data_IF_016349195958
#
_entry.id   IF_016349195958
#
_cell.length_a   1.000
_cell.length_b   1.000
_cell.length_c   1.000
_cell.angle_alpha   90.00
_cell.angle_beta   90.00
_cell.angle_gamma   90.00
#
_symmetry.space_group_name_H-M   'P 1'
#
loop_
_entity.id
_entity.type
_entity.pdbx_description
1 polymer ?
#
# COMPACT_ATOMS: atom_id res chain seq x y z
N UNK A 1 16.61 -13.84 -3.95
CA UNK A 1 17.12 -12.36 -3.67
C UNK A 1 15.19 -11.61 -3.97
N UNK A 2 15.12 -12.36 -5.62
CA UNK A 2 14.04 -10.76 -5.45
C UNK A 2 12.48 -10.74 -4.79
N UNK A 3 12.57 -12.43 -4.32
CA UNK A 3 11.06 -13.02 -3.55
C UNK A 3 11.27 -12.24 -2.18
N UNK A 4 12.15 -12.20 -1.49
CA UNK A 4 12.34 -10.84 -0.52
C UNK A 4 12.20 -9.37 -0.58
N UNK A 5 12.87 -9.14 -1.76
CA UNK A 5 12.45 -7.69 -1.94
C UNK A 5 11.04 -7.57 -2.33
N UNK A 6 10.13 -8.36 -2.93
CA UNK A 6 8.94 -8.55 -3.02
C UNK A 6 8.31 -8.41 -1.55
N UNK A 7 8.37 -9.32 -0.46
CA UNK A 7 7.74 -9.50 0.92
C UNK A 7 7.87 -7.75 1.64
N UNK A 8 9.53 -7.91 1.94
CA UNK A 8 9.49 -6.23 1.92
C UNK A 8 8.60 -4.84 1.60
N UNK A 9 8.60 -5.07 0.65
CA UNK A 9 7.81 -4.01 -0.58
C UNK A 9 6.28 -4.44 -0.14
N UNK A 10 6.39 -5.74 -0.20
CA UNK A 10 4.64 -5.58 0.47
C UNK A 10 3.92 -5.47 2.02
N UNK A 11 5.49 -5.81 2.85
CA UNK A 11 5.26 -5.16 4.33
C UNK A 11 4.87 -4.19 4.50
N UNK A 12 5.99 -3.20 3.48
CA UNK A 12 5.79 -1.54 3.61
C UNK A 12 4.75 -1.15 3.08
N UNK A 13 4.07 -1.36 2.04
CA UNK A 13 2.79 -0.89 1.84
C UNK A 13 1.78 -1.12 2.26
N UNK A 14 1.93 -1.99 3.74
CA UNK A 14 1.20 -1.90 5.09
C UNK A 14 1.45 -0.95 6.04
N UNK A 15 2.89 -1.05 6.02
CA UNK A 15 3.10 -0.37 7.33
C UNK A 15 3.31 1.36 6.89
N UNK A 16 4.09 1.73 5.91
CA UNK A 16 4.52 2.86 5.50
C UNK A 16 3.52 4.23 5.51
N UNK A 17 2.13 3.61 5.13
CA UNK A 17 0.87 4.75 5.53
C UNK A 17 0.73 5.09 6.73
N UNK A 18 0.54 4.14 7.30
CA UNK A 18 0.62 4.42 8.96
C UNK A 18 1.46 5.44 10.20
N UNK A 19 2.43 4.89 9.47
CA UNK A 19 3.78 5.66 9.88
C UNK A 19 3.89 7.24 9.51
N UNK A 20 3.46 7.37 7.60
CA UNK A 20 3.14 8.97 7.13
C UNK A 20 2.10 9.64 7.85
N UNK A 21 1.13 8.99 7.98
CA UNK A 21 -0.14 9.74 8.42
C UNK A 21 0.08 9.90 10.76
N UNK A 22 1.17 9.16 10.75
CA UNK A 22 1.18 9.33 12.33
C UNK A 22 2.42 10.41 11.78
N UNK A 23 2.91 10.87 11.34
CA UNK A 23 4.11 12.02 11.42
C UNK A 23 3.21 13.19 10.71
N UNK A 24 2.84 13.03 9.49
CA UNK A 24 1.89 14.32 8.82
C UNK A 24 1.10 14.93 9.86
N UNK A 25 0.13 14.06 10.70
CA UNK A 25 -0.61 14.36 11.91
C UNK A 25 -0.05 15.13 13.22
N UNK A 26 1.63 14.98 13.34
CA UNK A 26 2.20 15.61 14.22
C UNK A 26 3.01 16.90 13.55
N UNK A 27 3.16 17.10 12.29
CA UNK A 27 3.87 17.79 11.40
C UNK A 27 2.49 19.31 11.11
N UNK A 28 1.42 18.51 10.63
CA UNK A 28 0.48 19.26 10.30
C UNK A 28 -0.72 19.55 10.61
N UNK A 29 -1.35 18.07 11.07
CA UNK A 29 -2.84 17.93 10.96
C UNK A 29 -3.05 18.37 12.43
N UNK A 30 -2.52 18.98 13.65
CA UNK A 30 -2.71 19.23 14.45
C UNK A 30 -2.97 20.76 14.72
N UNK A 31 -2.27 21.67 13.71
CA UNK A 31 -2.73 22.87 13.64
C UNK A 31 -3.77 23.03 12.37
N UNK A 32 -3.48 22.42 11.68
CA UNK A 32 -4.92 22.69 10.62
C UNK A 32 -6.26 22.06 11.29
N UNK A 33 -6.12 21.05 12.38
CA UNK A 33 -7.28 20.72 13.32
C UNK A 33 -7.66 21.86 14.34
N UNK A 34 -6.87 23.12 14.29
CA UNK A 34 -7.16 23.84 15.29
C UNK A 34 -7.56 25.53 14.39
N UNK A 35 -7.40 25.31 13.26
CA UNK A 35 -7.73 26.37 12.38
C UNK A 35 -9.14 26.24 11.67
N UNK A 36 -9.61 25.55 11.41
CA UNK A 36 -10.80 25.31 10.85
C UNK A 36 -11.76 23.79 10.80
N UNK A 37 -12.83 23.23 10.60
CA UNK A 37 -13.37 21.77 10.33
C UNK A 37 -12.92 21.83 8.93
N UNK A 38 -13.01 22.63 8.15
CA UNK A 38 -12.50 22.74 6.53
C UNK A 38 -11.54 22.27 6.59
N UNK A 39 -10.46 23.27 7.08
CA UNK A 39 -9.27 23.13 6.62
C UNK A 39 -8.69 22.20 6.90
N UNK A 40 -9.30 21.29 8.13
CA UNK A 40 -8.39 19.68 8.79
C UNK A 40 -9.06 19.00 7.69
N UNK A 41 -10.76 18.97 7.11
CA UNK A 41 -10.99 18.08 6.69
C UNK A 41 -10.29 17.91 5.08
N UNK A 42 -10.10 19.14 4.28
CA UNK A 42 -8.98 19.68 3.10
C UNK A 42 -7.46 18.42 3.51
N UNK A 43 -7.07 18.88 4.72
CA UNK A 43 -6.11 18.17 4.84
C UNK A 43 -5.88 17.04 4.57
N UNK A 44 -6.90 16.35 5.92
CA UNK A 44 -7.27 14.84 5.69
C UNK A 44 -7.26 13.90 4.41
N UNK A 45 -7.73 14.99 3.84
CA UNK A 45 -8.66 14.23 2.26
C UNK A 45 -7.33 14.18 1.38
N UNK A 46 -6.14 15.18 1.54
CA UNK A 46 -5.18 15.24 0.98
C UNK A 46 -4.40 14.45 1.44
N UNK A 47 -3.89 14.27 2.27
CA UNK A 47 -3.08 13.27 3.15
C UNK A 47 -3.28 11.80 2.95
N UNK A 48 -4.39 10.75 3.23
CA UNK A 48 -5.32 10.39 2.63
C UNK A 48 -4.89 9.56 1.19
N UNK A 49 -5.35 10.47 0.18
CA UNK A 49 -4.90 10.46 -1.05
C UNK A 49 -3.27 10.06 -1.23
N UNK A 50 -3.03 11.02 -0.72
CA UNK A 50 -1.13 10.67 -0.99
C UNK A 50 -0.79 9.53 -0.30
N UNK A 51 -1.32 9.43 0.52
CA UNK A 51 -0.54 7.69 1.26
C UNK A 51 -1.25 6.90 1.00
N UNK A 52 -2.48 6.68 0.79
CA UNK A 52 -3.42 5.14 -0.38
C UNK A 52 -2.51 5.45 -1.51
N UNK A 53 -2.72 6.31 -2.97
CA UNK A 53 -2.08 6.19 -3.89
C UNK A 53 -0.41 5.76 -3.57
N UNK A 54 0.48 6.00 -2.74
CA UNK A 54 1.96 5.50 -2.29
C UNK A 54 1.82 4.37 -1.96
N UNK A 55 0.66 3.72 -1.31
CA UNK A 55 0.82 2.25 -0.53
C UNK A 55 0.23 1.62 -1.63
N UNK A 56 -0.12 1.88 -2.53
CA UNK A 56 -1.39 1.30 -4.10
C UNK A 56 0.42 1.06 -4.99
N UNK A 57 1.05 2.22 -4.81
CA UNK A 57 2.19 1.69 -5.74
C UNK A 57 3.28 0.83 -5.35
N UNK A 58 3.50 0.85 -3.92
CA UNK A 58 4.16 0.08 -3.07
C UNK A 58 3.66 -1.23 -3.23
N UNK A 59 2.03 -1.63 -2.85
CA UNK A 59 1.78 -2.96 -3.33
C UNK A 59 2.23 -3.60 -4.95
N UNK A 60 1.49 -2.72 -5.99
CA UNK A 60 2.05 -3.09 -6.93
C UNK A 60 3.03 -3.56 -7.55
N UNK A 61 4.19 -2.69 -6.97
CA UNK A 61 5.76 -3.08 -7.06
C UNK A 61 6.00 -4.48 -6.54
N UNK A 62 5.24 -4.70 -4.68
CA UNK A 62 5.78 -5.89 -4.32
C UNK A 62 5.01 -7.23 -5.54
N UNK A 63 3.59 -7.15 -6.19
CA UNK A 63 3.08 -8.10 -6.82
C UNK A 63 4.00 -8.66 -8.08
N UNK A 64 4.56 -7.38 -9.13
CA UNK A 64 5.17 -7.64 -9.65
C UNK A 64 6.51 -8.01 -9.76
N UNK A 65 7.12 -7.64 -8.69
CA UNK A 65 8.65 -8.60 -8.02
C UNK A 65 8.16 -10.12 -7.74
N UNK A 66 7.10 -10.36 -7.09
CA UNK A 66 6.89 -11.78 -6.66
C UNK A 66 6.53 -12.18 -8.60
N UNK A 67 5.38 -11.88 -9.12
CA UNK A 67 5.25 -12.47 -10.33
C UNK A 67 6.57 -12.89 -11.29
N UNK A 68 7.46 -12.05 -11.15
CA UNK A 68 8.94 -11.83 -11.52
C UNK A 68 9.49 -13.40 -10.52
N UNK A 69 9.84 -13.03 -9.42
CA UNK A 69 10.39 -14.38 -9.24
C UNK A 69 9.56 -15.51 -9.19
N UNK A 70 8.39 -15.83 -9.61
CA UNK A 70 7.76 -16.99 -9.89
C UNK A 70 8.21 -17.47 -11.24
N UNK A 71 8.03 -16.35 -12.28
CA UNK A 71 8.50 -16.71 -13.68
C UNK A 71 10.12 -16.91 -13.63
N UNK A 72 11.10 -16.79 -12.79
CA UNK A 72 12.00 -17.10 -12.54
C UNK A 72 12.37 -18.15 -12.18
N UNK A 73 11.53 -19.05 -11.53
CA UNK A 73 11.53 -20.22 -10.45
C UNK A 73 11.89 -21.61 -11.68
N UNK A 74 13.43 -22.02 -11.28
CA UNK A 74 13.95 -23.25 -12.07
C UNK A 74 12.90 -24.12 -12.33
N UNK A 75 12.97 -25.12 -13.02
CA UNK A 75 12.54 -25.94 -13.46
C UNK A 75 12.78 -27.51 -12.22
N UNK A 76 13.48 -27.45 -11.93
CA UNK A 76 13.88 -28.32 -10.76
C UNK A 76 13.65 -28.26 -9.19
N UNK A 77 13.00 -27.18 -8.92
CA UNK A 77 12.26 -26.68 -7.57
C UNK A 77 10.64 -27.21 -8.04
N UNK A 78 10.58 -28.18 -6.38
CA UNK A 78 9.28 -28.83 -6.63
C UNK A 78 8.00 -27.44 -6.30
N UNK A 79 7.52 -27.44 -7.55
CA UNK A 79 6.58 -26.25 -7.76
C UNK A 79 5.25 -26.26 -7.07
N UNK A 80 5.05 -25.81 -6.06
CA UNK A 80 3.76 -25.55 -5.05
C UNK A 80 2.97 -24.49 -5.48
N UNK A 81 2.24 -24.82 -6.51
CA UNK A 81 1.28 -23.79 -7.26
C UNK A 81 0.56 -22.67 -6.75
N UNK A 82 -0.15 -23.38 -5.54
CA UNK A 82 -1.17 -23.33 -4.95
C UNK A 82 -0.70 -22.11 -3.53
N UNK A 83 0.47 -22.66 -3.05
CA UNK A 83 1.20 -21.89 -2.74
C UNK A 83 1.64 -20.53 -3.04
N UNK A 84 2.26 -20.54 -4.22
CA UNK A 84 2.41 -19.32 -4.81
C UNK A 84 1.48 -18.34 -5.47
N UNK A 85 0.54 -18.71 -5.83
CA UNK A 85 -0.91 -17.85 -5.78
C UNK A 85 -1.13 -17.25 -4.72
N UNK A 86 -1.44 -17.84 -3.39
CA UNK A 86 -1.33 -17.49 -1.90
C UNK A 86 -0.57 -16.57 -2.04
N UNK A 87 0.58 -16.80 -2.18
CA UNK A 87 1.89 -15.36 -2.10
C UNK A 87 1.95 -14.61 -2.48
N UNK A 88 0.93 -14.56 -3.57
CA UNK A 88 0.79 -13.41 -4.61
C UNK A 88 -0.38 -12.77 -4.41
N UNK A 89 -1.38 -13.28 -3.90
CA UNK A 89 -2.78 -12.74 -3.14
C UNK A 89 -2.62 -12.02 -2.01
N UNK A 90 -1.95 -12.44 -1.38
CA UNK A 90 -1.72 -11.64 -0.16
C UNK A 90 -0.86 -10.25 -0.29
N UNK A 91 0.09 -10.38 -1.15
CA UNK A 91 0.87 -8.98 -2.08
C UNK A 91 -0.40 -8.09 -2.43
N UNK A 92 -1.13 -8.22 -3.58
CA UNK A 92 -2.25 -7.67 -3.60
C UNK A 92 -3.32 -7.13 -2.85
N UNK A 93 -3.73 -7.85 -1.68
CA UNK A 93 -4.22 -7.31 -0.55
C UNK A 93 -4.49 -6.25 0.00
N UNK A 94 -3.02 -5.09 -0.04
CA UNK A 94 -3.00 -3.92 0.14
C UNK A 94 -3.63 -3.15 -1.04
N UNK A 95 -3.02 -3.45 -2.15
CA UNK A 95 -3.22 -2.90 -3.22
C UNK A 95 -5.07 -2.33 -3.75
N UNK A 96 -5.66 -3.67 -3.51
CA UNK A 96 -7.15 -4.03 -3.35
C UNK A 96 -7.46 -2.62 -2.70
N UNK A 97 -7.37 -2.93 -1.32
CA UNK A 97 -7.60 -2.08 -0.30
C UNK A 97 -7.46 -0.81 -0.64
N UNK A 98 -6.92 -0.33 -1.25
CA UNK A 98 -6.12 0.90 -1.20
C UNK A 98 -6.86 1.84 -2.53
N UNK A 99 -7.28 0.61 -4.02
CA UNK A 99 -8.22 1.18 -4.77
C UNK A 99 -9.32 1.36 -4.13
N UNK A 100 -10.35 0.44 -3.48
CA UNK A 100 -11.58 0.76 -2.86
C UNK A 100 -11.29 2.16 -1.81
N UNK A 101 -10.66 1.98 -0.99
CA UNK A 101 -10.18 3.40 -0.29
C UNK A 101 -10.45 5.19 -1.23
N UNK A 102 -9.64 4.81 -2.24
CA UNK A 102 -9.76 5.89 -3.29
C UNK A 102 -10.92 5.99 -3.94
N UNK A 103 -11.81 4.87 -4.47
CA UNK A 103 -12.65 4.76 -5.08
C UNK A 103 -13.58 5.45 -4.09
N UNK A 104 -13.85 4.79 -2.39
CA UNK A 104 -14.46 5.67 -1.68
C UNK A 104 -14.23 7.07 -1.55
N UNK A 105 -13.24 7.48 -1.47
CA UNK A 105 -12.75 8.87 -1.19
C UNK A 105 -12.75 10.23 -2.24
N UNK A 106 -12.82 9.15 -3.97
CA UNK A 106 -13.29 9.98 -4.91
C UNK A 106 -14.85 10.35 -5.12
N UNK A 107 -15.50 9.28 -4.21
CA UNK A 107 -17.58 9.71 -5.07
C UNK A 107 -17.88 10.39 -3.35
N UNK A 108 -16.97 9.82 -2.27
CA UNK A 108 -18.05 11.18 -1.31
C UNK A 108 -16.75 11.87 -0.41
N UNK A 109 -15.78 12.46 -0.88
CA UNK A 109 -14.65 13.17 -0.68
C UNK A 109 -15.13 14.74 -1.39
#
# INVERSE_FOLDING_TARGET
MIRRISWIAGAGSWLLPLVLLLWQWMAEGQHQATVSPEAYNAWKMSVLFADFSFAGALSLLAVLLGAMALAKTKEDEVLHPGKRMLELLVLALPMMLCLFIMGMLLVHG
#
